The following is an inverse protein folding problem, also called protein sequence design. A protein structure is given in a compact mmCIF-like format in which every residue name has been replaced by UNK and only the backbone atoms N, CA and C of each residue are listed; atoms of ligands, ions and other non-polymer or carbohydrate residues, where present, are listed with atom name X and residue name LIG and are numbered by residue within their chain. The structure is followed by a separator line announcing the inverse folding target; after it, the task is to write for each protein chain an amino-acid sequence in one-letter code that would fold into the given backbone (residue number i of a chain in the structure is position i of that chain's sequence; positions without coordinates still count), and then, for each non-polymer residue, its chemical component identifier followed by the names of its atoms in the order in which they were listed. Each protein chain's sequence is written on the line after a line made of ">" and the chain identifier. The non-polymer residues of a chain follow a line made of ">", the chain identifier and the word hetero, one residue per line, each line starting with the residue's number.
data_IF_923000336002
#
_entry.id   IF_923000336002
#
_cell.length_a   1.000
_cell.length_b   1.000
_cell.length_c   1.000
_cell.angle_alpha   90.00
_cell.angle_beta   90.00
_cell.angle_gamma   90.00
#
_symmetry.space_group_name_H-M   'P 1'
#
loop_
_entity.id
_entity.type
_entity.pdbx_description
1 polymer ?
#
# COMPACT_ATOMS: atom_id res chain seq x y z
N UNK A 1 22.94 7.37 -7.97
CA UNK A 1 21.77 6.62 -6.93
C UNK A 1 22.25 6.15 -5.65
N UNK A 2 21.36 6.51 -4.91
CA UNK A 2 21.73 6.11 -3.52
C UNK A 2 21.85 4.47 -3.35
N UNK A 3 23.18 3.47 -2.86
CA UNK A 3 23.53 2.29 -2.43
C UNK A 3 22.39 1.55 -1.90
N UNK A 4 21.99 2.36 -1.37
CA UNK A 4 20.73 2.04 -0.46
C UNK A 4 19.37 1.20 -0.98
N UNK A 5 18.82 2.77 -2.11
CA UNK A 5 17.75 2.27 -2.65
C UNK A 5 17.95 1.18 -3.97
N UNK A 6 19.51 1.39 -4.37
CA UNK A 6 19.24 0.29 -5.43
C UNK A 6 19.13 -1.01 -4.82
N UNK A 7 20.03 -1.33 -3.12
CA UNK A 7 19.44 -2.48 -2.24
C UNK A 7 18.15 -2.74 -2.05
N UNK A 8 16.98 -1.94 -1.61
CA UNK A 8 15.99 -2.32 -1.39
C UNK A 8 14.80 -2.66 -2.86
N UNK A 9 15.89 -1.90 -4.07
CA UNK A 9 14.98 -2.79 -5.06
C UNK A 9 15.99 -3.81 -5.62
N UNK A 10 16.75 -4.29 -5.38
CA UNK A 10 17.37 -5.57 -5.97
C UNK A 10 16.91 -6.47 -5.01
N UNK A 11 16.74 -6.34 -3.69
CA UNK A 11 16.39 -7.46 -2.62
C UNK A 11 14.32 -7.16 -3.10
N UNK A 12 14.08 -6.71 -3.16
CA UNK A 12 12.20 -7.19 -3.76
C UNK A 12 12.34 -7.52 -4.82
N UNK A 13 13.51 -7.05 -5.66
CA UNK A 13 13.55 -7.93 -7.20
C UNK A 13 13.85 -9.64 -7.11
N UNK A 14 14.82 -9.45 -5.95
CA UNK A 14 15.14 -11.08 -5.71
C UNK A 14 14.01 -11.70 -4.88
N UNK A 15 13.54 -11.25 -3.92
CA UNK A 15 11.92 -11.88 -3.50
C UNK A 15 10.95 -12.17 -4.38
N UNK A 16 10.85 -11.59 -5.54
CA UNK A 16 10.23 -11.69 -6.57
C UNK A 16 10.42 -12.83 -7.65
N UNK A 17 11.61 -12.93 -7.57
CA UNK A 17 12.74 -13.88 -8.57
C UNK A 17 12.19 -14.97 -7.41
N UNK A 18 12.12 -15.46 -5.98
CA UNK A 18 12.03 -16.18 -5.39
C UNK A 18 10.37 -16.76 -5.40
N UNK A 19 9.44 -15.99 -5.02
CA UNK A 19 8.67 -15.86 -5.49
C UNK A 19 8.27 -17.07 -6.58
N UNK A 20 8.55 -16.14 -8.32
CA UNK A 20 8.42 -16.73 -9.02
C UNK A 20 8.92 -18.52 -9.55
N UNK A 21 10.13 -18.74 -8.78
CA UNK A 21 10.88 -19.89 -9.30
C UNK A 21 9.72 -20.86 -7.84
N UNK A 22 8.98 -20.54 -6.47
CA UNK A 22 8.47 -21.32 -6.06
C UNK A 22 7.07 -21.24 -7.00
N UNK A 23 6.70 -20.64 -7.27
CA UNK A 23 5.26 -21.21 -8.47
C UNK A 23 6.06 -21.90 -9.71
N UNK A 24 6.94 -22.54 -9.77
CA UNK A 24 7.52 -23.17 -10.63
C UNK A 24 8.56 -24.50 -10.44
N UNK A 25 8.31 -25.09 -8.91
CA UNK A 25 7.49 -26.12 -8.69
C UNK A 25 9.03 -26.81 -7.81
N UNK A 26 10.27 -25.79 -8.43
CA UNK A 26 11.60 -26.13 -7.57
C UNK A 26 11.47 -26.14 -5.60
N UNK A 27 11.67 -27.46 -5.03
CA UNK A 27 11.54 -27.06 -3.35
C UNK A 27 10.59 -26.52 -2.69
N UNK A 28 10.14 -26.86 -2.07
CA UNK A 28 9.31 -26.51 -0.94
C UNK A 28 10.04 -25.73 0.28
N UNK A 29 11.11 -24.82 0.26
CA UNK A 29 11.08 -24.13 1.22
C UNK A 29 10.70 -22.86 0.90
N UNK A 30 9.25 -22.76 1.82
CA UNK A 30 8.05 -21.57 1.45
C UNK A 30 8.61 -20.10 1.42
N UNK A 31 7.75 -19.44 0.77
CA UNK A 31 8.14 -17.78 0.66
C UNK A 31 8.25 -17.59 1.84
N UNK A 32 7.59 -17.81 3.16
CA UNK A 32 7.72 -17.16 4.33
C UNK A 32 9.04 -16.96 5.09
N UNK A 33 10.40 -18.01 5.21
CA UNK A 33 11.61 -17.45 5.03
C UNK A 33 12.22 -16.30 4.16
N UNK A 34 12.07 -16.96 3.06
CA UNK A 34 13.12 -15.35 1.92
C UNK A 34 11.99 -14.22 2.29
N UNK A 35 11.05 -13.76 2.43
CA UNK A 35 10.13 -13.15 2.80
C UNK A 35 10.37 -12.07 4.06
N UNK A 36 11.02 -13.08 5.82
CA UNK A 36 11.21 -12.46 6.32
C UNK A 36 12.55 -11.53 6.38
N UNK A 37 13.95 -11.56 5.73
CA UNK A 37 14.45 -11.40 5.90
C UNK A 37 14.62 -10.25 4.33
N UNK A 38 13.32 -9.96 3.87
CA UNK A 38 13.39 -8.99 2.88
C UNK A 38 12.40 -7.74 3.93
N UNK A 39 11.84 -8.27 4.69
CA UNK A 39 10.39 -7.54 5.32
C UNK A 39 11.60 -6.86 6.47
N UNK A 40 12.66 -7.40 6.79
CA UNK A 40 13.57 -6.92 7.72
C UNK A 40 14.32 -5.94 7.22
N UNK A 41 14.90 -6.27 6.12
CA UNK A 41 15.70 -4.95 5.39
C UNK A 41 14.80 -4.02 4.77
N UNK A 42 13.26 -3.75 4.49
CA UNK A 42 12.56 -2.85 4.09
C UNK A 42 12.12 -2.47 5.18
N UNK A 43 11.90 -2.64 6.49
CA UNK A 43 11.13 -2.39 7.48
C UNK A 43 12.55 -1.64 8.45
N UNK A 44 13.76 -1.44 8.29
CA UNK A 44 15.27 -0.96 8.28
C UNK A 44 15.07 -0.26 7.08
N UNK A 45 15.17 -0.19 6.41
CA UNK A 45 14.69 1.24 5.25
C UNK A 45 13.84 2.43 5.22
N UNK A 46 12.72 1.81 6.00
CA UNK A 46 11.12 2.50 6.08
C UNK A 46 12.00 3.33 7.23
N UNK A 47 12.38 2.93 7.95
CA UNK A 47 12.83 4.15 9.21
C UNK A 47 14.44 4.84 8.51
N UNK A 48 14.63 4.92 7.65
CA UNK A 48 16.41 5.19 7.21
C UNK A 48 15.89 7.15 7.33
N UNK A 49 16.59 7.35 7.84
CA UNK A 49 16.53 9.14 7.76
C UNK A 49 16.95 9.56 5.98
N UNK A 50 17.01 8.89 5.19
CA UNK A 50 17.28 8.87 4.05
C UNK A 50 16.20 8.96 2.98
N UNK A 51 15.47 9.91 2.40
CA UNK A 51 14.00 10.18 2.26
C UNK A 51 14.03 8.74 0.28
N UNK A 52 14.78 9.33 0.04
CA UNK A 52 15.19 8.02 -1.27
C UNK A 52 14.74 6.55 -0.55
N UNK A 53 16.13 6.28 0.15
CA UNK A 53 15.38 5.14 1.21
C UNK A 53 14.34 4.40 1.47
N UNK A 54 13.37 5.33 2.16
CA UNK A 54 12.31 5.15 2.38
C UNK A 54 11.27 4.50 1.13
N UNK A 55 11.35 5.90 0.67
CA UNK A 55 10.80 5.81 -0.57
C UNK A 55 10.90 4.48 -1.54
N UNK A 56 12.33 3.67 -1.89
CA UNK A 56 12.18 2.71 -2.13
C UNK A 56 12.17 1.31 -1.11
N UNK A 57 12.16 1.71 0.15
CA UNK A 57 11.41 0.79 1.09
C UNK A 57 9.68 0.57 0.97
N UNK A 58 8.92 1.69 0.75
CA UNK A 58 7.69 1.59 -0.25
C UNK A 58 7.44 0.89 -1.33
N UNK A 59 8.37 1.13 -1.99
CA UNK A 59 8.15 0.24 -3.73
C UNK A 59 8.56 -1.01 -3.43
N UNK A 60 9.55 -1.14 -2.45
CA UNK A 60 9.55 -2.44 -2.43
C UNK A 60 8.67 -3.81 -1.41
N UNK A 61 8.00 -2.57 -0.64
CA UNK A 61 6.58 -3.56 0.30
C UNK A 61 5.72 -3.81 -0.92
N UNK A 62 5.09 -2.51 -1.73
CA UNK A 62 4.47 -2.69 -3.36
C UNK A 62 4.39 -4.48 -3.72
N UNK A 63 5.85 -4.37 -4.16
CA UNK A 63 6.19 -5.66 -4.54
C UNK A 63 6.06 -6.95 -3.96
N UNK A 64 6.40 -6.95 -2.88
CA UNK A 64 6.08 -7.86 -1.79
C UNK A 64 4.77 -8.44 -1.72
N UNK A 65 3.54 -7.18 -1.79
CA UNK A 65 2.42 -7.12 -2.10
C UNK A 65 1.97 -8.00 -3.30
N UNK A 66 2.33 -7.85 -4.46
CA UNK A 66 2.39 -8.46 -5.76
C UNK A 66 2.83 -10.08 -6.06
N UNK A 67 3.57 -10.34 -4.98
CA UNK A 67 4.25 -11.80 -4.97
C UNK A 67 3.54 -12.49 -4.02
N UNK A 68 2.90 -11.59 -3.06
CA UNK A 68 1.98 -12.59 -2.43
C UNK A 68 0.35 -12.64 -3.36
N UNK A 69 -0.17 -12.03 -3.76
CA UNK A 69 -1.40 -12.11 -4.26
C UNK A 69 -1.01 -13.00 -5.32
N UNK A 70 -0.05 -13.56 -6.01
CA UNK A 70 0.39 -14.79 -6.42
C UNK A 70 0.12 -16.35 -6.07
N UNK A 71 0.11 -15.97 -4.93
CA UNK A 71 -0.03 -17.29 -3.63
C UNK A 71 -1.93 -17.53 -3.32
N UNK A 72 -1.92 -18.56 -4.00
CA UNK A 72 -3.51 -19.09 -3.69
C UNK A 72 -3.69 -19.53 -2.28
N UNK A 73 -3.69 -18.58 -0.99
CA UNK A 73 -4.14 -19.24 -0.05
C UNK A 73 -4.63 -18.50 0.86
N UNK A 74 -5.93 -18.48 0.85
CA UNK A 74 -7.52 -18.33 1.50
C UNK A 74 -7.24 -17.77 3.23
N UNK A 75 -6.11 -17.59 3.87
CA UNK A 75 -5.27 -16.84 4.99
C UNK A 75 -5.20 -16.24 5.77
N UNK A 76 -4.55 -15.65 6.55
CA UNK A 76 -3.64 -14.47 7.12
C UNK A 76 -2.53 -15.25 6.91
N UNK A 77 -1.97 -15.11 4.95
CA UNK A 77 -0.92 -15.69 4.54
C UNK A 77 0.51 -14.67 4.38
N UNK A 78 1.27 -14.95 4.11
CA UNK A 78 2.52 -13.83 3.73
C UNK A 78 2.24 -12.22 3.66
N UNK A 79 0.92 -12.10 2.66
CA UNK A 79 0.43 -10.79 2.71
C UNK A 79 0.21 -10.23 4.25
N UNK A 80 -0.51 -10.43 5.06
CA UNK A 80 -0.81 -10.36 6.16
C UNK A 80 0.43 -10.03 7.17
N UNK A 81 1.51 -10.71 7.26
CA UNK A 81 2.77 -9.94 7.53
C UNK A 81 3.53 -9.17 7.10
N UNK A 82 3.44 -8.80 5.36
CA UNK A 82 3.75 -7.61 4.77
C UNK A 82 2.74 -6.72 5.45
N UNK A 83 1.42 -6.66 5.27
CA UNK A 83 0.54 -5.47 5.70
C UNK A 83 1.30 -5.31 7.59
N UNK A 84 0.88 -5.91 7.84
CA UNK A 84 1.73 -5.44 9.60
C UNK A 84 2.71 -4.88 9.63
N UNK A 85 3.83 -5.03 8.47
CA UNK A 85 5.46 -4.27 8.60
C UNK A 85 4.35 -2.99 7.85
N UNK A 86 4.47 -3.25 6.88
CA UNK A 86 4.56 -1.83 5.86
C UNK A 86 3.70 -0.84 6.00
N UNK A 87 2.34 -1.31 7.06
CA UNK A 87 1.37 0.01 7.28
C UNK A 87 1.84 1.33 7.91
N UNK A 88 2.82 1.00 9.14
CA UNK A 88 3.36 2.19 10.18
C UNK A 88 4.08 3.16 9.08
N UNK A 89 4.95 1.96 8.41
CA UNK A 89 6.02 2.83 7.55
C UNK A 89 5.01 3.84 6.17
N UNK A 90 4.00 3.31 5.74
CA UNK A 90 3.25 3.69 4.66
C UNK A 90 2.67 5.27 5.43
N UNK A 91 1.91 5.03 6.92
CA UNK A 91 1.18 5.65 6.94
C UNK A 91 2.81 7.20 7.26
N UNK A 92 3.31 6.54 8.07
CA UNK A 92 4.28 8.06 8.23
C UNK A 92 5.13 8.93 7.09
N UNK A 93 5.04 7.76 5.75
CA UNK A 93 5.50 8.56 4.87
C UNK A 93 4.82 9.26 3.96
N UNK A 94 2.95 8.85 4.34
CA UNK A 94 2.14 9.73 3.79
C UNK A 94 1.68 10.60 4.59
N UNK A 95 1.75 10.60 6.03
CA UNK A 95 1.93 11.49 6.93
C UNK A 95 2.55 12.75 6.80
N UNK A 96 4.26 12.47 6.30
CA UNK A 96 5.11 13.46 6.74
C UNK A 96 6.34 13.38 5.57
N UNK A 97 6.16 12.78 4.82
CA UNK A 97 6.76 12.85 3.78
C UNK A 97 7.18 13.85 2.15
N UNK A 98 8.03 14.60 2.03
CA UNK A 98 8.07 15.09 0.92
C UNK A 98 6.96 14.38 -0.68
N UNK A 99 6.17 15.05 -1.64
CA UNK A 99 5.46 14.27 -2.79
C UNK A 99 6.11 12.84 -3.56
N UNK A 100 7.82 13.17 -3.21
CA UNK A 100 8.77 11.90 -3.86
C UNK A 100 8.03 10.65 -2.96
N UNK A 101 8.15 10.62 -2.00
CA UNK A 101 7.84 10.04 -0.46
C UNK A 101 7.02 9.52 -0.96
N UNK A 102 5.80 10.06 -0.77
CA UNK A 102 4.32 10.20 -0.69
C UNK A 102 3.50 9.35 -1.83
N UNK A 103 4.08 9.57 -3.22
CA UNK A 103 3.48 9.17 -4.42
C UNK A 103 3.82 7.34 -4.14
N UNK A 104 4.99 6.64 -3.66
CA UNK A 104 5.56 5.40 -3.74
C UNK A 104 4.54 4.60 -2.58
N UNK A 105 4.54 5.50 -1.41
CA UNK A 105 3.45 5.15 -0.92
C UNK A 105 1.98 4.72 -0.46
N UNK A 106 1.49 5.88 -1.48
CA UNK A 106 0.15 5.99 -1.84
C UNK A 106 -0.11 4.72 -3.13
N UNK A 107 0.90 4.70 -3.43
CA UNK A 107 0.61 3.12 -4.53
C UNK A 107 0.44 1.77 -4.18
N UNK A 108 1.88 1.82 -3.19
CA UNK A 108 1.88 0.86 -2.09
C UNK A 108 0.72 0.11 -1.21
N UNK A 109 0.21 1.27 -0.69
CA UNK A 109 -1.44 1.00 0.15
C UNK A 109 -2.66 1.15 -0.97
N UNK A 110 -2.46 1.87 -2.16
CA UNK A 110 -3.28 1.19 -3.43
C UNK A 110 -3.42 -0.38 -3.83
N UNK A 111 -2.22 -0.66 -4.04
CA UNK A 111 -2.20 -2.13 -4.29
C UNK A 111 -2.49 -2.93 -3.09
N UNK A 112 -1.83 -2.73 -1.58
CA UNK A 112 -2.50 -3.56 -0.61
C UNK A 112 -4.02 -3.89 -0.51
N UNK A 113 -5.10 -2.61 -0.76
CA UNK A 113 -6.00 -2.44 -1.06
C UNK A 113 -7.10 -3.38 -2.37
N UNK A 114 -6.22 -3.25 -3.43
CA UNK A 114 -6.85 -3.77 -4.97
C UNK A 114 -6.86 -5.01 -4.17
N UNK A 115 -5.63 -6.03 -4.18
CA UNK A 115 -4.99 -7.46 -3.84
C UNK A 115 -5.76 -8.28 -2.62
N UNK A 116 -5.45 -7.52 -1.62
CA UNK A 116 -6.03 -7.77 -0.42
C UNK A 116 -7.22 -6.59 0.52
N UNK A 117 -8.25 -6.98 -0.08
CA UNK A 117 -9.52 -5.97 0.54
C UNK A 117 -9.98 -6.52 1.85
N UNK A 118 -10.11 -7.68 1.80
CA UNK A 118 -10.24 -8.08 3.09
C UNK A 118 -9.94 -7.73 4.50
N UNK A 119 -7.96 -8.25 4.30
CA UNK A 119 -7.27 -7.26 4.85
C UNK A 119 -6.92 -6.07 5.73
N UNK A 120 -7.38 -4.93 4.22
CA UNK A 120 -7.45 -3.70 4.34
C UNK A 120 -8.44 -3.70 5.05
N UNK A 121 -9.41 -3.55 4.84
CA UNK A 121 -11.10 -2.97 5.24
C UNK A 121 -10.99 -3.42 6.74
N UNK A 122 -9.76 -4.88 7.17
CA UNK A 122 -9.84 -5.11 9.04
C UNK A 122 -9.16 -3.91 9.64
N UNK A 123 -7.49 -4.82 10.28
CA UNK A 123 -6.66 -4.24 10.80
C UNK A 123 -6.11 -2.67 10.38
N UNK A 124 -5.96 -2.26 8.81
CA UNK A 124 -5.57 -1.60 8.20
C UNK A 124 -6.19 -0.02 8.02
N UNK A 125 -7.93 -0.44 7.81
CA UNK A 125 -8.50 0.66 7.43
C UNK A 125 -8.20 2.33 7.95
N UNK A 126 -8.73 2.23 9.67
CA UNK A 126 -8.32 3.37 10.46
C UNK A 126 -7.15 4.08 10.12
N UNK A 127 -5.98 3.10 9.99
CA UNK A 127 -4.75 3.50 9.99
C UNK A 127 -4.33 4.37 8.75
N UNK A 128 -4.97 3.56 7.65
CA UNK A 128 -4.75 3.96 6.34
C UNK A 128 -4.81 5.79 5.54
N UNK A 129 -6.74 5.62 6.19
CA UNK A 129 -7.25 6.46 5.39
C UNK A 129 -7.12 8.14 5.92
N UNK A 130 -6.52 8.38 7.24
CA UNK A 130 -6.43 9.90 7.43
C UNK A 130 -5.33 10.53 6.61
N UNK A 131 -4.14 9.68 6.69
CA UNK A 131 -3.02 10.03 6.42
C UNK A 131 -3.40 10.39 4.27
N UNK A 132 -3.59 9.44 3.71
CA UNK A 132 -4.47 9.67 2.69
C UNK A 132 -4.83 10.44 2.53
N UNK A 133 -6.00 10.69 3.10
CA UNK A 133 -7.24 12.20 3.19
C UNK A 133 -6.20 13.44 3.20
N UNK A 134 -5.77 13.36 4.23
CA UNK A 134 -4.15 14.68 4.14
C UNK A 134 -3.31 14.75 2.90
N UNK A 135 -2.90 14.10 2.18
CA UNK A 135 -2.43 13.59 0.53
C UNK A 135 -3.54 14.39 -0.61
N UNK A 136 -4.90 14.12 -0.36
CA UNK A 136 -5.54 14.86 -1.10
C UNK A 136 -5.72 15.86 -1.43
N UNK A 137 -5.34 16.75 -0.35
CA UNK A 137 -5.28 18.30 -0.14
C UNK A 137 -3.64 18.65 -0.59
N UNK A 138 -2.59 17.60 -1.18
CA UNK A 138 -1.41 18.06 -1.95
C UNK A 138 -1.78 18.93 -3.25
N UNK A 139 -0.59 20.09 -3.00
CA UNK A 139 -0.34 21.12 -4.45
C UNK A 139 0.18 19.72 -5.47
N UNK A 140 0.98 18.88 -5.24
CA UNK A 140 1.15 18.32 -5.96
C UNK A 140 0.36 17.17 -6.57
N UNK A 141 -0.39 17.84 -7.88
CA UNK A 141 -1.28 16.56 -9.04
C UNK A 141 -1.64 15.48 -8.68
N UNK A 142 -0.52 15.15 -9.29
CA UNK A 142 -0.35 13.16 -9.22
C UNK A 142 0.06 12.92 -7.77
N UNK A 143 0.54 13.18 -7.06
CA UNK A 143 0.27 12.33 -5.25
C UNK A 143 -1.31 12.78 -4.90
N UNK A 144 -1.62 14.11 -5.09
CA UNK A 144 -3.01 14.01 -5.21
C UNK A 144 -4.14 12.82 -5.84
N UNK A 145 -3.57 12.82 -7.30
CA UNK A 145 -4.36 11.68 -7.94
C UNK A 145 -4.60 10.32 -7.16
N UNK A 146 -3.47 9.80 -7.33
CA UNK A 146 -2.72 8.81 -6.57
C UNK A 146 -3.58 8.56 -4.81
N UNK A 147 -3.23 9.14 -4.18
CA UNK A 147 -4.11 9.34 -2.85
C UNK A 147 -5.83 9.29 -3.66
N UNK A 148 -6.42 9.86 -4.15
CA UNK A 148 -7.46 9.34 -4.32
C UNK A 148 -8.39 8.09 -4.55
N UNK A 149 -7.23 7.52 -5.71
CA UNK A 149 -7.05 6.19 -6.10
C UNK A 149 -6.87 5.34 -5.01
N UNK A 150 -6.09 5.47 -4.42
CA UNK A 150 -5.53 4.38 -3.07
C UNK A 150 -7.00 4.56 -1.89
N UNK A 151 -7.37 6.15 -2.01
CA UNK A 151 -8.90 5.95 -0.85
C UNK A 151 -9.58 4.48 -1.50
N UNK A 152 -10.35 5.32 -2.95
CA UNK A 152 -11.25 4.45 -3.48
C UNK A 152 -11.31 3.05 -3.16
N UNK A 153 -10.07 2.32 -3.51
CA UNK A 153 -10.01 0.88 -3.14
C UNK A 153 -9.94 1.31 -2.23
N UNK A 154 -9.19 1.70 -0.83
CA UNK A 154 -9.02 1.42 0.70
C UNK A 154 -10.35 1.20 1.50
N UNK A 155 -11.02 2.40 1.17
CA UNK A 155 -12.31 2.75 1.87
C UNK A 155 -13.71 1.38 0.50
N UNK A 156 -13.54 0.78 -0.45
CA UNK A 156 -13.84 -0.63 -1.28
C UNK A 156 -15.20 0.42 -1.92
N UNK A 157 -15.18 1.28 -2.45
CA UNK A 157 -16.34 2.35 -2.46
C UNK A 157 -17.11 2.05 -3.79
N UNK A 158 -16.22 1.39 -4.50
CA UNK A 158 -17.38 0.02 -5.85
C UNK A 158 -17.49 -1.23 -5.23
N UNK A 159 -16.50 -1.99 -4.29
CA UNK A 159 -16.74 -3.47 -4.27
C UNK A 159 -17.49 -3.37 -2.57
N UNK A 160 -17.21 -3.05 -1.90
CA UNK A 160 -17.91 -3.14 -0.49
C UNK A 160 -18.58 -1.89 0.25
N UNK A 161 -19.49 -0.86 -0.26
CA UNK A 161 -19.92 0.10 0.31
C UNK A 161 -20.51 0.33 1.69
N UNK A 162 -19.90 -0.91 1.99
CA UNK A 162 -20.46 -0.74 3.65
C UNK A 162 -18.89 -0.63 4.54
N UNK A 163 -17.92 -0.83 4.38
CA UNK A 163 -16.44 -0.22 4.30
C UNK A 163 -16.59 1.31 4.51
N UNK A 164 -17.00 2.19 3.75
CA UNK A 164 -17.17 3.11 4.04
C UNK A 164 -18.16 3.98 5.09
N UNK A 165 -19.42 3.25 5.77
CA UNK A 165 -19.94 2.93 6.96
C UNK A 165 -19.97 2.82 7.81
N UNK A 166 -18.88 1.82 7.90
CA UNK A 166 -18.01 1.26 9.11
C UNK A 166 -17.31 2.20 9.60
N UNK A 167 -16.09 2.64 8.37
CA UNK A 167 -14.94 3.61 9.15
C UNK A 167 -15.43 4.80 9.23
N UNK A 168 -16.56 5.40 8.74
CA UNK A 168 -17.38 6.63 9.36
C UNK A 168 -18.27 6.79 10.61
N UNK A 169 -18.50 5.22 10.67
CA UNK A 169 -19.25 5.51 12.08
C UNK A 169 -18.11 5.40 13.10
N UNK A 170 -16.81 5.40 13.28
CA UNK A 170 -15.90 4.77 13.94
C UNK A 170 -15.17 6.08 14.16
N UNK A 171 -15.84 7.34 13.29
CA UNK A 171 -14.83 8.15 12.82
C UNK A 171 -15.11 9.72 13.66
N UNK A 172 -13.93 10.47 13.75
CA UNK A 172 -15.10 11.83 14.71
C UNK A 172 -16.04 12.45 13.82
N UNK A 173 -16.66 13.19 14.55
CA UNK A 173 -18.15 14.05 13.50
C UNK A 173 -17.79 14.77 12.49
N UNK A 174 -16.59 15.57 12.28
CA UNK A 174 -15.90 16.16 11.68
C UNK A 174 -15.79 15.28 10.80
N UNK A 175 -14.78 14.17 10.48
CA UNK A 175 -13.74 13.69 9.47
C UNK A 175 -15.08 12.90 9.08
N UNK A 176 -16.05 12.25 9.57
CA UNK A 176 -17.02 11.70 9.13
C UNK A 176 -18.26 12.24 8.14
N UNK A 177 -18.21 13.34 8.37
CA UNK A 177 -18.84 14.08 7.24
C UNK A 177 -18.48 14.30 6.46
N UNK A 178 -16.74 15.04 6.44
CA UNK A 178 -15.98 15.42 5.38
C UNK A 178 -15.56 14.17 4.21
N UNK A 179 -15.72 12.87 4.77
CA UNK A 179 -15.36 11.97 4.12
C UNK A 179 -16.25 11.01 3.58
N UNK A 180 -17.75 11.49 4.13
CA UNK A 180 -18.69 10.99 3.07
C UNK A 180 -19.04 11.87 1.79
N UNK A 181 -18.85 12.97 2.23
CA UNK A 181 -19.45 13.99 0.97
C UNK A 181 -17.60 13.57 -0.29
N UNK A 182 -16.74 13.51 0.42
CA UNK A 182 -15.50 13.60 -0.42
C UNK A 182 -15.87 12.28 -1.29
N UNK A 183 -15.65 11.15 -0.54
CA UNK A 183 -16.49 9.89 -1.04
C UNK A 183 -17.31 10.03 -2.17
N UNK A 184 -18.79 10.38 -1.69
CA UNK A 184 -19.78 10.17 -2.82
C UNK A 184 -19.64 11.74 -4.22
N UNK A 185 -18.82 12.56 -3.74
CA UNK A 185 -18.40 13.60 -5.19
C UNK A 185 -17.23 13.24 -5.63
N UNK A 186 -16.24 12.77 -5.29
CA UNK A 186 -14.54 12.43 -5.89
C UNK A 186 -14.71 11.21 -6.40
N UNK A 187 -14.43 10.36 -5.11
CA UNK A 187 -13.68 8.82 -5.05
C UNK A 187 -15.06 7.96 -6.20
N UNK A 188 -16.86 8.02 -5.91
CA UNK A 188 -17.59 7.57 -6.68
C UNK A 188 -17.40 7.38 -8.33
N UNK A 189 -16.91 8.43 -8.49
CA UNK A 189 -16.63 8.84 -9.80
C UNK A 189 -15.19 8.75 -10.28
N UNK A 190 -14.49 8.24 -9.99
CA UNK A 190 -13.31 6.96 -10.04
C UNK A 190 -13.36 6.16 -11.06
N UNK A 191 -13.01 5.34 -12.25
CA UNK A 191 -13.41 4.57 -12.25
C UNK A 191 -12.26 3.03 -11.88
N UNK A 192 -13.04 1.80 -11.70
CA UNK A 192 -12.51 1.23 -10.92
C UNK A 192 -11.28 0.85 -11.70
N UNK A 193 -10.65 0.65 -12.71
CA UNK A 193 -10.16 -0.47 -13.79
C UNK A 193 -9.43 0.60 -15.18
N UNK A 194 -9.82 2.31 -14.63
CA UNK A 194 -7.96 3.03 -14.92
C UNK A 194 -7.06 2.58 -14.25
N UNK A 195 -6.93 1.28 -14.98
CA UNK A 195 -5.18 1.32 -14.76
C UNK A 195 -4.11 2.32 -15.80
N UNK A 196 -3.31 2.90 -14.49
CA UNK A 196 -1.88 2.53 -14.86
C UNK A 196 -0.97 3.24 -16.22
N UNK A 197 -2.19 3.31 -17.42
CA UNK A 197 -1.04 3.47 -18.48
C UNK A 197 -1.29 4.95 -18.80
N UNK A 198 -1.03 5.75 -17.06
CA UNK A 198 -0.52 7.07 -17.82
C UNK A 198 0.38 7.71 -16.20
N UNK A 199 0.84 6.49 -16.04
CA UNK A 199 1.69 6.68 -14.69
C UNK A 199 3.25 6.95 -14.86
N UNK A 200 3.66 6.81 -16.25
CA UNK A 200 4.65 6.80 -17.02
C UNK A 200 5.75 8.37 -16.59
#
# INVERSE_FOLDING_TARGET
>A
ADAAALRALALAYLALGHAARARAGASGDGLLPALGDALAVLAQDGSSDSLPVRAAAAQGFRALLVACASQEDGGEGPAGVVMETAVPILVALLSDGPAEARKPAALAAKTAAKLFPALTAGAHLAALVPPLLKVVKDPNLQTKLLSERALMHVLQIHTRPDTLSEFVAGAAAEDARFVRDYARRVLARLKADLSDEEED
#
